data_IF_322964113109
#
_entry.id   IF_322964113109
#
_cell.length_a   1.000
_cell.length_b   1.000
_cell.length_c   1.000
_cell.angle_alpha   90.00
_cell.angle_beta   90.00
_cell.angle_gamma   90.00
#
_symmetry.space_group_name_H-M   'P 1'
#
loop_
_entity.id
_entity.type
_entity.pdbx_description
1 polymer ?
#
# COMPACT_ATOMS: atom_id res chain seq x y z
N UNK A 1 -13.64 -36.80 -16.82
CA UNK A 1 -12.85 -36.14 -16.91
C UNK A 1 -12.36 -36.11 -15.28
N UNK A 2 -11.67 -37.39 -14.94
CA UNK A 2 -10.85 -37.55 -13.63
C UNK A 2 -10.42 -36.32 -13.27
N UNK A 3 -10.35 -36.39 -11.77
CA UNK A 3 -9.62 -35.55 -10.95
C UNK A 3 -7.85 -35.31 -10.90
N UNK A 4 -7.73 -36.54 -11.45
CA UNK A 4 -6.10 -36.47 -12.33
C UNK A 4 -5.41 -35.28 -13.03
N UNK A 5 -6.66 -35.39 -13.93
CA UNK A 5 -5.82 -34.43 -15.37
C UNK A 5 -6.26 -32.66 -14.70
N UNK A 6 -6.44 -32.33 -13.85
CA UNK A 6 -6.61 -31.14 -13.16
C UNK A 6 -5.18 -30.52 -12.53
N UNK A 7 -4.59 -31.40 -11.74
CA UNK A 7 -3.45 -31.56 -11.20
C UNK A 7 -1.98 -31.34 -11.91
N UNK A 8 -2.55 -31.86 -13.35
CA UNK A 8 -1.06 -31.83 -14.29
C UNK A 8 -0.82 -30.55 -15.13
N UNK A 9 -1.70 -29.37 -14.80
CA UNK A 9 -1.84 -28.33 -15.56
C UNK A 9 -0.72 -26.79 -14.46
N UNK A 10 -0.67 -27.02 -13.55
CA UNK A 10 -0.05 -25.87 -12.94
C UNK A 10 1.56 -26.44 -12.35
N UNK A 11 1.96 -27.75 -12.61
CA UNK A 11 3.20 -28.45 -12.76
C UNK A 11 4.26 -27.41 -13.44
N UNK A 12 4.28 -26.69 -14.09
CA UNK A 12 5.27 -26.29 -15.07
C UNK A 12 5.11 -24.80 -15.01
N UNK A 13 4.75 -23.77 -13.76
CA UNK A 13 5.32 -22.34 -13.69
C UNK A 13 6.68 -22.42 -12.48
N UNK A 14 7.86 -23.01 -13.42
CA UNK A 14 9.17 -22.44 -12.96
C UNK A 14 9.02 -21.30 -12.91
N UNK A 15 9.02 -20.46 -11.71
CA UNK A 15 9.24 -19.01 -11.72
C UNK A 15 10.76 -18.95 -11.59
N UNK A 16 11.51 -19.11 -13.18
CA UNK A 16 12.98 -18.95 -13.42
C UNK A 16 13.16 -17.30 -13.68
N UNK A 17 11.86 -16.54 -13.56
CA UNK A 17 12.28 -14.77 -14.15
C UNK A 17 11.89 -13.85 -12.93
N UNK A 18 11.80 -14.42 -11.83
CA UNK A 18 11.58 -13.50 -10.37
C UNK A 18 12.75 -12.21 -10.45
N UNK A 19 13.85 -12.44 -10.77
CA UNK A 19 14.86 -11.80 -10.48
C UNK A 19 15.19 -10.57 -11.70
N UNK A 20 14.44 -10.60 -12.60
CA UNK A 20 14.19 -8.90 -13.93
C UNK A 20 12.90 -8.71 -13.42
N UNK A 21 11.91 -8.55 -12.54
CA UNK A 21 11.09 -7.53 -12.48
C UNK A 21 11.57 -6.43 -11.65
N UNK A 22 12.58 -6.64 -11.03
CA UNK A 22 13.33 -5.52 -10.30
C UNK A 22 14.24 -4.99 -10.50
N UNK A 23 14.58 -5.12 -12.01
CA UNK A 23 15.10 -3.69 -12.85
C UNK A 23 14.40 -2.76 -13.57
N UNK A 24 13.65 -2.46 -13.06
CA UNK A 24 12.89 -1.33 -13.65
C UNK A 24 14.30 -0.52 -13.31
N UNK A 25 15.23 0.05 -14.17
CA UNK A 25 16.04 1.50 -13.89
C UNK A 25 14.97 2.60 -14.05
N UNK A 26 14.27 3.15 -13.15
CA UNK A 26 14.02 4.28 -13.19
C UNK A 26 14.86 5.19 -12.75
N UNK A 27 14.63 6.10 -13.13
CA UNK A 27 15.53 7.37 -12.90
C UNK A 27 14.49 7.81 -11.30
N UNK A 28 13.82 7.44 -10.81
CA UNK A 28 13.25 7.79 -9.91
C UNK A 28 14.04 8.19 -8.57
N UNK A 29 14.24 9.11 -8.21
CA UNK A 29 15.41 9.33 -7.37
C UNK A 29 14.19 10.31 -6.10
N UNK A 30 14.25 9.21 -4.74
CA UNK A 30 13.55 9.65 -3.67
C UNK A 30 13.61 11.17 -2.82
N UNK A 31 12.63 11.64 -3.21
CA UNK A 31 12.40 12.76 -2.53
C UNK A 31 13.22 13.08 -0.90
N UNK A 32 13.79 14.22 -1.05
CA UNK A 32 14.36 15.00 0.56
C UNK A 32 13.08 14.51 1.57
N UNK A 33 13.24 14.08 2.67
CA UNK A 33 12.42 13.80 4.07
C UNK A 33 12.05 15.47 3.94
N UNK A 34 10.86 15.75 4.42
CA UNK A 34 10.70 16.96 4.76
C UNK A 34 8.93 16.23 6.01
N UNK A 35 9.30 17.24 6.94
CA UNK A 35 7.97 17.42 8.16
C UNK A 35 6.89 17.91 7.67
N UNK A 36 5.91 17.93 8.02
CA UNK A 36 4.47 18.45 7.36
C UNK A 36 4.40 19.57 8.44
N UNK A 37 4.96 19.80 9.28
CA UNK A 37 5.12 21.45 9.71
C UNK A 37 6.14 22.25 8.79
N UNK A 38 7.24 21.83 8.20
CA UNK A 38 7.80 22.34 7.44
C UNK A 38 7.11 22.56 5.99
N UNK A 39 6.67 21.57 5.22
CA UNK A 39 5.71 21.97 4.47
C UNK A 39 4.89 22.63 4.47
N UNK A 40 4.27 23.02 5.73
CA UNK A 40 3.13 24.06 5.35
C UNK A 40 3.66 25.42 5.61
N UNK A 41 4.90 25.74 6.26
CA UNK A 41 5.73 26.52 6.54
C UNK A 41 6.36 27.31 5.40
N UNK A 42 6.57 25.97 4.24
CA UNK A 42 7.12 26.81 2.64
C UNK A 42 6.18 27.60 2.34
N UNK A 43 6.53 29.14 1.32
CA UNK A 43 6.09 29.78 0.51
C UNK A 43 4.33 30.26 1.26
N UNK A 44 4.69 30.59 2.60
CA UNK A 44 3.27 31.20 3.18
C UNK A 44 2.90 32.30 2.84
N UNK A 45 3.79 33.07 1.94
CA UNK A 45 2.65 34.28 1.83
C UNK A 45 2.34 33.90 -0.09
N UNK A 46 2.38 32.94 -0.63
CA UNK A 46 1.76 32.53 -1.87
C UNK A 46 0.41 31.86 -1.37
N UNK A 47 -0.98 32.36 -2.02
CA UNK A 47 -2.06 32.38 -1.66
C UNK A 47 -2.40 30.91 -2.39
N UNK A 48 -1.82 31.04 -3.73
CA UNK A 48 -2.12 29.88 -4.48
C UNK A 48 -1.24 28.48 -3.99
N UNK A 49 -0.28 28.81 -3.56
CA UNK A 49 0.56 27.49 -2.71
C UNK A 49 -0.69 27.28 -1.34
N UNK A 50 -1.00 28.22 -0.78
CA UNK A 50 -1.55 27.69 0.46
C UNK A 50 -3.06 27.04 0.02
N UNK A 51 -3.68 27.15 -0.55
CA UNK A 51 -5.15 26.70 -1.10
C UNK A 51 -4.38 25.42 -1.71
N UNK A 52 -3.30 25.23 -2.74
CA UNK A 52 -2.96 23.83 -3.12
C UNK A 52 -2.77 22.90 -1.86
N UNK A 53 -1.96 23.35 -0.84
CA UNK A 53 -1.80 22.96 0.31
C UNK A 53 -2.70 22.60 1.12
N UNK A 54 -3.68 23.22 1.30
CA UNK A 54 -5.29 23.02 1.87
C UNK A 54 -5.97 21.65 0.75
N UNK A 55 -5.57 22.07 -0.36
CA UNK A 55 -6.65 20.85 -1.01
C UNK A 55 -5.98 19.15 -0.87
N UNK A 56 -5.11 19.25 -0.64
CA UNK A 56 -4.17 17.92 -0.50
C UNK A 56 -4.06 17.72 0.95
N UNK A 57 -3.79 18.37 2.23
CA UNK A 57 -3.47 18.26 3.65
C UNK A 57 -4.72 18.32 4.31
N UNK A 58 -5.52 17.68 4.29
CA UNK A 58 -7.09 17.55 5.17
C UNK A 58 -7.09 18.38 6.54
N UNK A 59 -6.01 17.50 7.31
CA UNK A 59 -5.93 18.45 8.71
C UNK A 59 -4.25 18.82 8.71
N UNK A 60 -3.81 19.85 9.44
CA UNK A 60 -2.52 20.93 9.60
C UNK A 60 -2.11 19.58 11.03
N UNK A 61 -3.28 18.70 11.79
CA UNK A 61 -2.69 18.09 13.10
C UNK A 61 -2.31 16.59 12.30
N UNK A 62 -1.89 15.86 12.91
CA UNK A 62 -1.66 14.55 13.17
C UNK A 62 -3.12 13.69 13.42
N UNK A 63 -3.35 13.13 12.17
CA UNK A 63 -4.59 11.96 13.10
C UNK A 63 -3.89 11.00 13.38
N UNK A 64 -4.15 10.83 14.99
CA UNK A 64 -4.17 9.97 15.96
C UNK A 64 -5.50 8.64 15.93
N UNK A 65 -5.14 7.88 15.19
CA UNK A 65 -5.80 6.88 15.30
C UNK A 65 -5.58 5.55 16.71
N UNK A 66 -4.15 5.01 16.70
CA UNK A 66 -3.99 4.40 17.47
C UNK A 66 -2.64 5.21 18.37
N UNK A 67 -2.66 5.45 19.62
CA UNK A 67 -1.68 6.23 19.95
C UNK A 67 -1.01 5.51 20.39
N UNK A 68 -0.86 4.31 20.99
CA UNK A 68 0.11 3.46 21.19
C UNK A 68 0.95 2.86 20.29
N UNK A 69 0.55 2.89 19.14
CA UNK A 69 1.27 1.99 17.92
C UNK A 69 2.26 3.37 17.17
N UNK A 70 3.52 2.95 17.32
CA UNK A 70 4.57 3.83 17.05
C UNK A 70 4.95 4.10 15.24
N UNK A 71 3.74 3.16 14.93
CA UNK A 71 3.99 2.94 13.12
C UNK A 71 3.08 4.30 12.51
N UNK A 72 3.85 5.00 11.50
CA UNK A 72 3.32 6.05 11.08
C UNK A 72 2.07 5.51 9.73
N UNK A 73 2.17 4.04 9.40
CA UNK A 73 1.42 3.18 8.48
C UNK A 73 0.56 2.09 8.99
N UNK A 74 -0.99 2.33 9.09
CA UNK A 74 -1.79 0.88 9.76
C UNK A 74 -2.45 0.10 8.43
N UNK A 75 -1.94 -0.60 8.02
CA UNK A 75 -2.75 -1.36 7.31
C UNK A 75 -3.88 -2.21 7.66
N UNK A 76 -4.77 -1.71 7.48
CA UNK A 76 -5.96 -2.75 7.85
C UNK A 76 -6.62 -3.69 7.09
N UNK A 77 -6.60 -3.67 5.92
CA UNK A 77 -7.05 -5.15 5.35
C UNK A 77 -6.73 -4.97 3.86
N UNK A 78 -6.84 -6.18 3.29
CA UNK A 78 -6.20 -6.36 1.58
C UNK A 78 -7.70 -6.78 1.13
N UNK A 79 -8.13 -6.35 -0.17
CA UNK A 79 -9.14 -7.26 -0.60
C UNK A 79 -8.56 -7.44 -2.06
N UNK A 80 -9.25 -8.79 -2.50
CA UNK A 80 -9.06 -9.39 -4.27
C UNK A 80 -10.48 -9.32 -4.54
N UNK A 81 -10.43 -7.62 -5.27
CA UNK A 81 -11.59 -7.17 -6.21
C UNK A 81 -11.76 -7.62 -7.20
N UNK A 82 -12.62 -8.48 -7.70
CA UNK A 82 -12.89 -9.55 -8.90
C UNK A 82 -14.55 -9.17 -9.44
N UNK A 83 -14.64 -8.56 -10.99
CA UNK A 83 -15.89 -8.64 -11.49
C UNK A 83 -16.79 -9.39 -11.26
N UNK A 84 -18.04 -9.11 -10.70
CA UNK A 84 -19.56 -10.21 -10.89
C UNK A 84 -19.33 -10.97 -9.63
N UNK A 85 -18.08 -10.78 -8.69
CA UNK A 85 -18.16 -11.51 -7.42
C UNK A 85 -17.73 -11.06 -6.55
N UNK A 86 -18.36 -11.08 -5.00
CA UNK A 86 -18.17 -10.39 -4.47
C UNK A 86 -16.96 -10.23 -3.50
N UNK A 87 -16.17 -9.73 -2.91
CA UNK A 87 -14.64 -9.47 -3.00
C UNK A 87 -13.78 -10.21 -1.33
N UNK A 88 -12.89 -10.74 -1.97
CA UNK A 88 -12.68 -11.65 -1.16
C UNK A 88 -11.54 -10.77 0.17
N UNK A 89 -11.85 -10.56 1.36
CA UNK A 89 -11.49 -9.34 2.12
C UNK A 89 -10.17 -9.98 3.00
N UNK A 90 -9.13 -9.68 2.80
CA UNK A 90 -8.14 -10.41 4.66
C UNK A 90 -7.83 -9.57 5.39
N UNK A 91 -8.19 -9.34 7.33
CA UNK A 91 -8.03 -8.52 7.90
C UNK A 91 -6.85 -8.87 8.17
N UNK A 92 -6.04 -7.28 7.95
CA UNK A 92 -4.61 -7.54 8.69
C UNK A 92 -4.32 -6.93 9.98
N UNK A 93 -5.64 -6.18 10.46
CA UNK A 93 -5.42 -6.34 11.91
C UNK A 93 -5.03 -7.12 12.94
N UNK A 94 -5.16 -8.71 12.38
CA UNK A 94 -4.99 -9.92 13.00
C UNK A 94 -4.13 -10.40 13.20
N UNK A 95 -3.55 -11.17 13.80
CA UNK A 95 -2.05 -11.74 14.14
C UNK A 95 -1.67 -12.18 12.76
N UNK A 96 -0.36 -12.52 12.10
CA UNK A 96 0.01 -13.17 10.97
C UNK A 96 -0.35 -14.74 10.90
N UNK A 97 -0.39 -15.53 12.39
CA UNK A 97 -0.21 -16.42 12.00
C UNK A 97 -1.78 -16.96 12.19
N UNK A 98 -2.76 -16.04 12.61
CA UNK A 98 -4.28 -16.61 12.09
C UNK A 98 -4.31 -16.16 10.39
N UNK A 99 -3.75 -15.03 9.82
CA UNK A 99 -3.61 -15.09 8.17
C UNK A 99 -3.19 -16.04 7.31
N UNK A 100 -2.19 -16.47 7.93
CA UNK A 100 -1.18 -17.82 7.46
C UNK A 100 -1.86 -19.12 7.75
N UNK A 101 -2.91 -18.99 8.83
CA UNK A 101 -3.51 -20.47 8.90
C UNK A 101 -4.95 -20.62 7.53
N UNK A 102 -5.52 -19.34 6.81
CA UNK A 102 -6.37 -19.61 5.48
C UNK A 102 -6.09 -19.87 5.20
#
# INVERSE_FOLDING_TARGET
MSEEEVNKGTQNLTLEDEDELDKVEGNYRPPKEKTMEEILKADQDDESLARYKAKLIPSSEPILIEPENPNNVLVKKLALVVEGREDEVLDLTQGLDAIKST
#
